data_IF_220607837016
#
_entry.id   IF_220607837016
#
_cell.length_a   1.000
_cell.length_b   1.000
_cell.length_c   1.000
_cell.angle_alpha   90.00
_cell.angle_beta   90.00
_cell.angle_gamma   90.00
#
_symmetry.space_group_name_H-M   'P 1'
#
loop_
_entity.id
_entity.type
_entity.pdbx_description
1 polymer ?
#
# COMPACT_ATOMS: atom_id res chain seq x y z
N UNK A 1 -18.99 18.11 36.86
CA UNK A 1 -18.17 18.56 35.46
C UNK A 1 -18.78 17.45 34.78
N UNK A 2 -19.75 17.65 33.29
CA UNK A 2 -19.69 16.49 32.33
C UNK A 2 -18.58 15.96 32.21
N UNK A 3 -18.16 14.29 32.57
CA UNK A 3 -17.13 13.52 32.23
C UNK A 3 -17.39 13.51 30.77
N UNK A 4 -16.10 13.91 30.16
CA UNK A 4 -15.50 13.57 28.89
C UNK A 4 -15.57 12.47 28.69
N UNK A 5 -16.04 12.24 27.71
CA UNK A 5 -15.94 10.39 27.11
C UNK A 5 -15.03 10.61 26.20
N UNK A 6 -15.12 11.20 24.69
CA UNK A 6 -14.66 10.91 23.29
C UNK A 6 -13.97 12.28 23.32
N UNK A 7 -12.82 12.20 22.66
CA UNK A 7 -12.42 13.33 22.32
C UNK A 7 -12.11 13.29 20.74
N UNK A 8 -12.33 13.64 19.73
CA UNK A 8 -11.42 13.86 18.48
C UNK A 8 -10.47 14.80 18.50
N UNK A 9 -9.62 14.59 17.44
CA UNK A 9 -8.29 15.57 17.68
C UNK A 9 -7.69 15.02 16.00
N UNK A 10 -7.84 16.24 15.55
CA UNK A 10 -7.33 16.75 14.21
C UNK A 10 -6.26 17.54 14.08
N UNK A 11 -5.13 16.16 13.65
CA UNK A 11 -3.80 16.94 14.31
C UNK A 11 -3.04 17.76 12.60
N UNK A 12 -2.67 19.38 13.15
CA UNK A 12 -1.83 19.91 12.23
C UNK A 12 -0.76 19.78 12.84
N UNK A 13 0.24 20.70 12.06
CA UNK A 13 1.71 20.96 12.42
C UNK A 13 2.03 21.20 13.63
N UNK A 14 0.97 22.29 13.61
CA UNK A 14 1.11 23.42 14.91
C UNK A 14 0.28 23.43 15.67
N UNK A 15 -1.13 23.47 15.47
CA UNK A 15 -1.93 23.80 15.57
C UNK A 15 -3.29 22.24 15.97
N UNK A 16 -3.88 21.89 17.08
CA UNK A 16 -4.67 20.66 17.18
C UNK A 16 -6.31 21.30 17.34
N UNK A 17 -7.01 20.88 16.94
CA UNK A 17 -8.38 21.07 17.20
C UNK A 17 -9.28 19.88 17.97
N UNK A 18 -10.01 20.14 19.11
CA UNK A 18 -9.92 19.28 19.90
C UNK A 18 -11.93 19.62 20.31
N UNK A 19 -12.51 18.88 19.93
CA UNK A 19 -14.22 18.62 20.33
C UNK A 19 -14.16 17.75 21.40
N UNK A 20 -14.99 17.40 22.37
CA UNK A 20 -14.87 16.61 23.39
C UNK A 20 -16.19 16.77 23.62
N UNK A 21 -17.04 15.09 23.41
CA UNK A 21 -18.55 14.86 24.05
C UNK A 21 -18.58 14.20 25.40
N UNK A 22 -19.85 14.11 25.90
CA UNK A 22 -19.99 13.23 26.64
C UNK A 22 -20.83 12.10 26.53
N UNK A 23 -20.97 10.68 27.28
CA UNK A 23 -21.17 9.58 26.99
C UNK A 23 -22.50 9.49 25.75
N UNK A 24 -23.54 11.16 25.90
CA UNK A 24 -24.61 10.85 24.99
C UNK A 24 -24.58 11.63 23.53
N UNK A 25 -23.22 11.63 23.54
CA UNK A 25 -22.52 12.56 22.49
C UNK A 25 -22.70 13.83 22.14
N UNK A 26 -23.17 14.16 23.34
CA UNK A 26 -23.77 15.85 23.46
C UNK A 26 -21.93 16.60 23.68
N UNK A 27 -21.79 17.41 23.01
CA UNK A 27 -20.52 18.30 22.78
C UNK A 27 -20.52 19.26 24.20
N UNK A 28 -19.32 19.08 24.75
CA UNK A 28 -18.83 19.65 26.23
C UNK A 28 -18.16 20.70 25.95
N UNK A 29 -16.78 20.50 25.59
CA UNK A 29 -16.37 21.32 24.71
C UNK A 29 -15.74 21.83 23.36
N UNK A 30 -14.89 22.88 23.07
CA UNK A 30 -14.11 22.70 21.72
C UNK A 30 -12.93 23.58 21.74
N UNK A 31 -12.02 22.85 21.94
CA UNK A 31 -10.56 23.67 22.36
C UNK A 31 -9.83 23.95 20.74
N UNK A 32 -8.82 24.88 20.33
CA UNK A 32 -7.95 25.01 19.80
C UNK A 32 -6.70 24.88 20.56
N UNK A 33 -5.34 24.15 20.21
CA UNK A 33 -4.57 24.08 21.23
C UNK A 33 -2.81 24.07 20.51
N UNK A 34 -1.84 24.25 20.86
CA UNK A 34 -0.51 24.03 20.85
C UNK A 34 -0.32 22.87 21.07
N UNK A 35 0.61 21.83 20.58
CA UNK A 35 1.48 20.90 21.02
C UNK A 35 1.57 21.17 22.77
N UNK A 36 2.41 21.74 23.03
CA UNK A 36 3.02 21.81 24.78
C UNK A 36 1.46 21.83 25.27
N UNK A 37 0.31 22.69 24.86
CA UNK A 37 -0.74 23.20 25.29
C UNK A 37 -2.00 21.52 25.80
N UNK A 38 -1.61 20.72 24.40
CA UNK A 38 -2.61 19.55 24.03
C UNK A 38 -1.91 18.74 25.00
N UNK A 39 -0.91 18.40 25.32
CA UNK A 39 -0.31 17.51 26.62
C UNK A 39 -0.81 17.94 27.68
N UNK A 40 -0.65 19.42 28.31
CA UNK A 40 -0.39 19.75 29.26
C UNK A 40 -2.19 19.83 29.82
N UNK A 41 -2.80 19.98 28.66
CA UNK A 41 -4.75 19.77 28.68
C UNK A 41 -4.88 18.55 29.16
N UNK A 42 -4.61 17.70 28.05
CA UNK A 42 -5.41 16.21 28.41
C UNK A 42 -4.96 15.66 29.73
N UNK A 43 -3.18 15.91 30.23
CA UNK A 43 -3.17 15.72 31.33
C UNK A 43 -3.55 15.93 32.52
N UNK A 44 -4.60 16.71 32.54
CA UNK A 44 -5.56 17.64 33.48
C UNK A 44 -6.69 16.72 33.63
N UNK A 45 -7.24 15.73 32.23
CA UNK A 45 -8.71 14.88 32.15
C UNK A 45 -8.32 14.01 33.11
N UNK A 46 -9.30 13.07 33.44
CA UNK A 46 -9.80 12.03 33.49
C UNK A 46 -9.38 10.71 32.15
N UNK A 47 -8.98 9.64 32.68
CA UNK A 47 -8.94 8.95 31.74
C UNK A 47 -10.25 8.51 30.66
N UNK A 48 -9.93 8.62 29.48
CA UNK A 48 -11.12 8.45 28.33
C UNK A 48 -10.65 8.14 26.38
N UNK A 49 -11.86 8.46 25.87
CA UNK A 49 -10.82 8.34 24.58
C UNK A 49 -10.58 9.12 23.88
N UNK A 50 -9.70 8.88 23.22
CA UNK A 50 -9.10 10.02 22.34
C UNK A 50 -9.20 8.93 20.55
N UNK A 51 -9.34 10.09 19.85
CA UNK A 51 -9.61 9.83 18.53
C UNK A 51 -8.68 10.55 17.53
N UNK A 52 -7.64 9.90 16.83
CA UNK A 52 -6.71 11.02 15.64
C UNK A 52 -6.93 9.93 14.35
N UNK A 53 -7.00 10.87 13.48
CA UNK A 53 -7.07 10.70 11.93
C UNK A 53 -5.63 9.95 11.81
N UNK A 54 -5.39 8.81 11.22
CA UNK A 54 -4.43 8.10 10.67
C UNK A 54 -3.03 8.69 9.40
N UNK A 55 -2.76 9.66 10.18
CA UNK A 55 -2.03 10.52 9.76
C UNK A 55 -0.48 10.79 9.91
N UNK A 56 0.15 11.66 9.52
CA UNK A 56 1.50 11.93 9.91
C UNK A 56 1.83 12.48 11.46
N UNK A 57 2.77 11.70 11.88
CA UNK A 57 2.81 12.14 13.69
C UNK A 57 1.77 11.97 13.92
N UNK A 58 0.58 10.99 14.05
CA UNK A 58 -0.39 10.23 14.84
C UNK A 58 0.19 9.41 15.61
N UNK A 59 1.23 8.09 15.03
CA UNK A 59 1.30 7.16 15.87
C UNK A 59 2.25 7.95 16.89
N UNK A 60 3.00 8.76 16.89
CA UNK A 60 3.66 8.91 17.90
C UNK A 60 3.02 9.61 18.98
N UNK A 61 2.13 10.80 19.33
CA UNK A 61 0.98 11.10 19.35
C UNK A 61 -0.18 10.21 20.27
N UNK A 62 -0.53 9.46 19.72
CA UNK A 62 -1.43 8.04 20.48
C UNK A 62 -0.07 7.70 21.28
N UNK A 63 0.80 7.05 21.43
CA UNK A 63 1.84 6.90 22.09
C UNK A 63 2.05 7.86 23.27
N UNK A 64 1.99 9.03 23.20
CA UNK A 64 2.41 9.87 24.11
C UNK A 64 0.95 10.14 24.81
N UNK A 65 0.05 9.93 24.71
CA UNK A 65 -1.47 10.40 24.68
C UNK A 65 -1.49 9.01 25.82
N UNK A 66 -1.24 8.12 25.17
CA UNK A 66 -1.20 6.65 26.04
C UNK A 66 -0.88 6.43 27.68
N UNK A 67 0.45 7.09 27.30
CA UNK A 67 1.23 7.34 29.05
C UNK A 67 0.53 8.35 30.01
N UNK A 68 -0.48 9.46 29.53
CA UNK A 68 -1.07 9.75 30.20
C UNK A 68 -2.75 9.02 30.80
N UNK A 69 -2.79 7.31 31.01
CA UNK A 69 -3.82 6.75 30.92
C UNK A 69 -5.30 7.21 29.80
N UNK A 70 -4.61 8.22 29.07
CA UNK A 70 -6.07 7.53 28.29
C UNK A 70 -6.09 6.24 26.88
N UNK A 71 -7.11 5.80 26.66
CA UNK A 71 -7.43 5.18 25.65
C UNK A 71 -7.63 5.59 23.90
N UNK A 72 -6.51 5.51 23.61
CA UNK A 72 -6.13 5.98 21.97
C UNK A 72 -6.47 4.90 21.04
N UNK A 73 -7.19 5.65 19.82
CA UNK A 73 -7.66 4.71 18.57
C UNK A 73 -7.45 5.66 17.93
N UNK A 74 -6.37 5.21 16.42
CA UNK A 74 -6.49 5.52 15.20
C UNK A 74 -7.79 5.65 14.36
N UNK A 75 -8.49 6.31 13.10
CA UNK A 75 -9.08 5.91 12.76
C UNK A 75 -8.76 6.63 10.95
N UNK A 76 -9.15 5.59 10.25
CA UNK A 76 -8.63 5.57 8.49
C UNK A 76 -9.42 6.88 8.25
N UNK A 77 -8.90 7.70 7.59
CA UNK A 77 -9.39 9.20 6.82
C UNK A 77 -10.75 8.60 6.02
N UNK A 78 -10.83 7.17 5.67
CA UNK A 78 -11.89 6.90 5.05
C UNK A 78 -13.27 6.64 5.17
N UNK A 79 -13.09 6.47 6.44
CA UNK A 79 -14.45 6.34 7.82
C UNK A 79 -14.70 7.77 8.41
N UNK A 80 -14.29 8.66 7.99
CA UNK A 80 -14.10 9.89 8.64
C UNK A 80 -14.74 10.91 7.58
N UNK A 81 -14.69 10.82 6.54
CA UNK A 81 -15.17 11.40 5.21
C UNK A 81 -16.46 11.09 4.95
N UNK A 82 -16.74 10.59 5.59
CA UNK A 82 -18.63 10.52 5.03
C UNK A 82 -19.52 11.64 6.42
N UNK A 83 -18.66 11.44 7.34
CA UNK A 83 -19.20 12.28 8.31
C UNK A 83 -18.76 13.99 8.29
N UNK A 84 -18.14 14.67 7.36
CA UNK A 84 -18.18 15.87 6.99
C UNK A 84 -18.78 16.55 6.77
N UNK A 85 -19.84 17.26 7.04
CA UNK A 85 -20.85 17.68 7.00
C UNK A 85 -21.29 19.26 6.31
N UNK A 86 -19.63 19.94 6.21
CA UNK A 86 -19.93 21.41 5.44
C UNK A 86 -18.70 21.69 4.95
N UNK A 87 -18.28 22.74 4.65
CA UNK A 87 -16.85 23.53 4.17
C UNK A 87 -15.99 23.60 5.01
N UNK A 88 -14.55 23.02 4.27
CA UNK A 88 -13.52 22.73 4.91
C UNK A 88 -12.98 23.72 5.87
N UNK A 89 -12.94 22.88 7.55
CA UNK A 89 -12.72 23.74 8.53
C UNK A 89 -12.10 22.30 9.28
N UNK A 90 -10.82 22.71 10.37
CA UNK A 90 -10.32 21.86 10.71
C UNK A 90 -11.44 21.46 12.43
N UNK A 91 -11.75 22.12 12.65
CA UNK A 91 -13.12 21.71 13.80
C UNK A 91 -14.02 20.99 13.08
N UNK A 92 -14.71 21.22 12.08
CA UNK A 92 -15.54 20.05 11.01
C UNK A 92 -14.48 18.95 10.80
N UNK A 93 -13.35 19.12 10.44
CA UNK A 93 -12.86 17.54 10.36
C UNK A 93 -12.75 16.64 12.09
N UNK A 94 -12.43 17.93 12.73
CA UNK A 94 -11.65 16.95 14.25
C UNK A 94 -13.43 16.60 14.58
N UNK A 95 -14.66 17.22 14.67
CA UNK A 95 -15.79 16.79 14.97
C UNK A 95 -16.52 15.41 13.96
N UNK A 96 -16.00 15.39 12.78
CA UNK A 96 -16.44 14.26 12.10
C UNK A 96 -15.64 12.78 12.47
N UNK A 97 -14.43 13.51 13.28
CA UNK A 97 -13.83 12.54 14.05
C UNK A 97 -14.86 11.68 15.10
N UNK A 98 -15.15 12.83 15.48
CA UNK A 98 -15.68 12.29 17.00
C UNK A 98 -17.35 11.51 16.72
N UNK A 99 -17.78 11.80 15.45
CA UNK A 99 -19.02 11.17 15.06
C UNK A 99 -18.92 10.00 14.56
N UNK A 100 -17.86 9.62 13.75
CA UNK A 100 -17.49 8.55 12.95
C UNK A 100 -17.20 7.55 14.25
N UNK A 101 -16.01 8.43 14.74
CA UNK A 101 -15.94 7.32 16.24
C UNK A 101 -16.68 6.58 17.31
N UNK A 102 -18.28 7.69 17.13
CA UNK A 102 -19.14 6.95 17.91
C UNK A 102 -19.85 6.09 17.73
N UNK A 103 -19.82 5.46 16.31
CA UNK A 103 -20.44 4.52 15.30
C UNK A 103 -20.03 3.37 16.30
N UNK A 104 -21.14 2.56 16.74
CA UNK A 104 -20.39 1.04 17.17
C UNK A 104 -19.69 0.06 16.45
N UNK A 105 -20.33 0.13 14.78
CA UNK A 105 -19.27 -0.86 14.18
C UNK A 105 -18.33 -0.17 13.60
N UNK A 106 -17.47 1.34 13.94
CA UNK A 106 -16.73 2.00 13.69
C UNK A 106 -14.61 1.13 14.16
N UNK A 107 -14.37 0.77 13.14
CA UNK A 107 -13.25 0.37 12.82
C UNK A 107 -11.71 1.26 13.29
N UNK A 108 -10.86 1.07 13.96
CA UNK A 108 -9.95 1.45 14.58
C UNK A 108 -8.32 1.00 14.14
N UNK A 109 -7.39 1.21 13.95
CA UNK A 109 -5.62 1.24 13.96
C UNK A 109 -5.46 1.14 14.75
N UNK A 110 -4.38 0.02 15.71
CA UNK A 110 -3.35 0.19 16.59
C UNK A 110 -2.03 1.00 16.25
N UNK A 111 -2.23 2.51 17.44
CA UNK A 111 -1.08 3.17 17.33
C UNK A 111 0.47 2.03 17.02
N UNK A 112 1.53 2.40 16.11
CA UNK A 112 2.76 1.47 15.41
C UNK A 112 3.28 1.47 16.89
N UNK A 113 4.47 0.99 17.32
CA UNK A 113 5.31 1.07 18.05
C UNK A 113 6.62 1.62 17.35
N UNK A 114 7.31 2.32 18.11
CA UNK A 114 9.09 2.97 17.67
C UNK A 114 9.35 2.19 16.54
N UNK A 115 9.39 0.80 17.41
CA UNK A 115 10.21 -0.53 16.37
C UNK A 115 9.65 -0.50 14.69
N UNK A 116 8.30 -0.48 14.90
CA UNK A 116 7.37 -0.97 13.96
C UNK A 116 7.36 0.59 13.07
N UNK A 117 7.47 1.71 13.18
CA UNK A 117 7.77 2.66 12.62
C UNK A 117 9.15 3.26 11.80
N UNK A 118 9.96 2.51 12.49
CA UNK A 118 11.22 2.48 11.85
C UNK A 118 11.42 1.60 10.42
N UNK A 119 10.83 0.22 10.80
CA UNK A 119 10.17 -0.82 9.31
C UNK A 119 9.68 0.10 8.55
N UNK A 120 8.15 0.69 8.51
CA UNK A 120 7.87 1.26 8.05
C UNK A 120 8.44 2.11 7.45
N UNK A 121 9.75 3.09 7.81
CA UNK A 121 10.44 4.06 7.38
C UNK A 121 11.15 3.39 6.18
N UNK A 122 11.98 2.81 6.59
CA UNK A 122 12.87 1.77 6.15
C UNK A 122 12.20 0.90 4.69
N UNK A 123 11.12 0.64 4.76
CA UNK A 123 10.20 0.02 3.41
C UNK A 123 10.07 1.16 2.77
N UNK A 124 9.42 2.31 3.11
CA UNK A 124 9.32 3.61 2.20
C UNK A 124 10.44 4.58 1.69
N UNK A 125 11.11 4.46 2.55
CA UNK A 125 12.50 4.92 2.03
C UNK A 125 13.36 3.71 0.08
N UNK A 126 13.11 2.65 0.91
CA UNK A 126 13.46 1.01 -0.36
C UNK A 126 12.32 0.98 -1.38
N UNK A 127 11.14 1.57 -0.96
CA UNK A 127 10.36 1.41 -2.33
C UNK A 127 10.54 3.09 -3.40
N UNK A 128 10.96 4.47 -2.16
CA UNK A 128 11.59 5.50 -2.82
C UNK A 128 13.16 4.77 -4.22
N UNK A 129 13.81 4.31 -3.39
CA UNK A 129 14.93 4.16 -4.42
C UNK A 129 14.71 3.22 -5.32
N UNK A 130 13.82 1.88 -5.00
CA UNK A 130 13.30 0.92 -6.70
C UNK A 130 12.60 2.09 -7.36
N UNK A 131 11.77 2.57 -7.04
CA UNK A 131 11.45 3.83 -7.92
C UNK A 131 12.01 4.48 -8.71
N UNK A 132 13.11 5.61 -7.90
CA UNK A 132 14.13 5.89 -8.30
C UNK A 132 15.06 4.78 -9.54
N UNK A 133 15.09 3.49 -9.28
CA UNK A 133 16.12 2.82 -10.04
C UNK A 133 15.25 3.06 -10.91
N UNK A 134 14.37 2.36 -11.21
CA UNK A 134 13.56 2.13 -12.33
C UNK A 134 13.28 3.25 -13.35
N UNK A 135 13.22 4.67 -12.76
CA UNK A 135 12.93 6.08 -13.14
C UNK A 135 14.43 5.94 -14.44
N UNK A 136 15.60 5.98 -14.04
CA UNK A 136 17.29 6.28 -14.25
C UNK A 136 17.29 5.00 -15.51
N UNK A 137 16.70 3.28 -15.49
CA UNK A 137 16.87 2.57 -16.51
C UNK A 137 16.10 2.93 -17.44
N UNK A 138 14.83 3.44 -16.81
CA UNK A 138 13.89 4.33 -18.55
C UNK A 138 14.47 5.06 -18.93
N UNK A 139 14.99 6.15 -17.84
CA UNK A 139 15.91 7.42 -19.27
C UNK A 139 16.89 6.49 -19.43
N UNK A 140 17.57 5.85 -19.40
CA UNK A 140 18.93 5.31 -19.85
C UNK A 140 18.45 4.66 -21.24
N UNK A 141 17.02 3.71 -21.46
CA UNK A 141 16.47 3.37 -22.39
C UNK A 141 16.24 4.47 -23.08
N UNK A 142 15.27 5.31 -23.06
CA UNK A 142 14.88 6.27 -23.48
C UNK A 142 16.37 7.21 -24.65
N UNK A 143 16.98 7.29 -23.92
CA UNK A 143 18.13 8.07 -24.38
C UNK A 143 18.80 7.26 -25.42
N UNK A 144 19.23 5.75 -25.40
CA UNK A 144 20.15 4.63 -26.15
C UNK A 144 18.65 4.77 -27.07
N UNK A 145 17.12 4.49 -27.13
CA UNK A 145 16.40 4.78 -28.04
C UNK A 145 16.47 5.86 -29.38
N UNK A 146 16.91 6.84 -28.98
CA UNK A 146 17.13 8.34 -29.42
C UNK A 146 18.14 8.41 -30.88
N UNK A 147 19.21 7.08 -30.01
CA UNK A 147 20.42 7.08 -30.65
C UNK A 147 20.09 5.43 -31.78
N UNK A 148 19.04 4.92 -32.00
CA UNK A 148 18.98 3.79 -32.73
C UNK A 148 18.87 2.34 -31.91
N UNK A 149 19.54 2.27 -30.48
CA UNK A 149 19.36 1.20 -29.61
C UNK A 149 18.77 1.23 -28.74
N UNK A 150 18.60 -0.06 -29.28
CA UNK A 150 17.25 -0.93 -28.51
C UNK A 150 18.05 -1.85 -27.24
N UNK A 151 17.88 -2.04 -26.30
CA UNK A 151 17.99 -3.18 -25.51
C UNK A 151 16.83 -3.80 -24.65
N UNK A 152 17.30 -5.30 -24.40
CA UNK A 152 16.23 -5.73 -23.64
C UNK A 152 16.04 -5.11 -22.02
N UNK A 153 14.52 -5.38 -21.78
CA UNK A 153 14.23 -4.46 -20.46
C UNK A 153 14.87 -5.40 -19.24
N UNK A 154 15.10 -4.60 -18.40
CA UNK A 154 15.92 -5.10 -17.19
C UNK A 154 17.18 -4.34 -16.28
N UNK A 155 17.44 -5.16 -15.03
CA UNK A 155 18.74 -4.45 -14.80
C UNK A 155 19.93 -5.55 -15.41
N UNK A 156 19.75 -6.74 -15.25
CA UNK A 156 21.17 -7.54 -16.18
C UNK A 156 21.83 -6.13 -17.60
N UNK A 157 21.10 -6.21 -18.82
CA UNK A 157 21.87 -5.34 -19.19
C UNK A 157 22.47 -4.26 -18.71
N UNK A 158 21.71 -3.23 -17.92
CA UNK A 158 22.33 -1.91 -17.18
C UNK A 158 23.35 -2.28 -16.70
N UNK A 159 23.53 -3.05 -15.69
CA UNK A 159 24.39 -3.39 -14.70
C UNK A 159 25.65 -3.81 -15.97
N UNK A 160 25.88 -4.33 -17.23
CA UNK A 160 27.06 -4.28 -18.03
C UNK A 160 26.79 -3.10 -19.15
N UNK A 161 25.77 -1.99 -18.89
CA UNK A 161 26.16 -0.81 -19.42
C UNK A 161 27.14 -0.40 -20.14
N UNK A 162 28.67 -0.27 -19.07
CA UNK A 162 29.81 -0.08 -20.23
C UNK A 162 30.47 -0.80 -21.56
N UNK A 163 30.25 -1.94 -20.80
CA UNK A 163 30.49 -3.19 -22.55
C UNK A 163 29.01 -2.44 -23.40
N UNK A 164 28.10 -2.51 -23.22
CA UNK A 164 27.18 -2.16 -24.02
C UNK A 164 27.69 -0.33 -24.78
N UNK A 165 28.07 0.65 -24.12
CA UNK A 165 28.11 1.46 -24.77
C UNK A 165 29.69 1.45 -25.69
N UNK A 166 30.25 0.32 -25.60
CA UNK A 166 31.84 0.27 -26.14
C UNK A 166 31.53 0.06 -27.36
N UNK A 167 30.45 -0.72 -27.56
CA UNK A 167 30.08 -2.11 -29.12
C UNK A 167 28.95 -0.20 -29.90
N UNK A 168 29.12 0.86 -29.45
CA UNK A 168 28.26 1.43 -30.45
C UNK A 168 28.98 2.75 -30.32
N UNK A 169 29.37 3.23 -31.83
CA UNK A 169 29.31 4.47 -32.53
C UNK A 169 28.93 5.89 -31.73
N UNK A 170 28.92 6.19 -30.46
CA UNK A 170 27.81 7.24 -30.19
C UNK A 170 28.52 8.55 -29.76
N UNK A 171 28.15 9.35 -29.22
CA UNK A 171 28.73 11.43 -29.45
C UNK A 171 29.39 10.85 -27.93
N UNK A 172 30.85 10.99 -28.06
CA UNK A 172 31.25 11.39 -26.30
C UNK A 172 30.40 12.02 -25.28
N UNK A 173 29.51 13.44 -25.75
CA UNK A 173 28.87 13.87 -24.47
C UNK A 173 27.94 13.03 -24.24
N UNK A 174 27.24 12.26 -25.01
CA UNK A 174 26.38 11.05 -24.49
C UNK A 174 26.70 10.17 -23.52
N UNK A 175 28.47 9.60 -24.03
CA UNK A 175 28.66 8.48 -22.90
C UNK A 175 28.71 8.77 -21.58
N UNK A 176 29.36 10.03 -21.53
CA UNK A 176 29.61 10.67 -20.57
C UNK A 176 28.21 11.06 -19.53
N UNK A 177 27.46 11.36 -20.12
CA UNK A 177 25.60 11.16 -19.54
C UNK A 177 25.34 9.88 -18.68
N UNK A 178 25.45 9.01 -20.11
CA UNK A 178 24.85 7.60 -19.63
C UNK A 178 25.69 7.14 -18.33
N UNK A 179 26.87 7.42 -18.38
CA UNK A 179 28.00 7.17 -17.17
C UNK A 179 27.21 7.62 -16.19
N UNK A 180 27.30 8.64 -15.90
CA UNK A 180 26.29 9.47 -15.01
C UNK A 180 25.08 8.89 -14.43
N UNK A 181 24.45 8.48 -15.32
CA UNK A 181 23.29 7.73 -14.92
C UNK A 181 23.04 6.31 -14.13
N UNK A 182 24.40 5.68 -15.06
CA UNK A 182 25.23 4.38 -14.59
C UNK A 182 25.60 4.28 -12.94
N UNK A 183 26.40 5.50 -12.92
CA UNK A 183 26.81 5.34 -11.41
C UNK A 183 25.13 5.78 -10.52
N UNK A 184 24.82 6.17 -10.82
CA UNK A 184 23.35 6.69 -9.98
C UNK A 184 22.95 4.96 -9.60
N UNK A 185 22.28 4.49 -10.94
CA UNK A 185 21.77 3.55 -10.74
C UNK A 185 22.65 2.03 -9.84
N UNK A 186 24.26 2.34 -9.69
CA UNK A 186 24.52 1.20 -8.74
C UNK A 186 24.50 1.99 -7.42
N UNK A 187 24.43 3.04 -7.28
CA UNK A 187 24.63 3.39 -5.93
C UNK A 187 22.72 3.13 -5.19
N UNK A 188 22.09 3.15 -5.90
CA UNK A 188 20.71 2.94 -5.56
C UNK A 188 20.74 1.15 -5.90
N UNK A 189 21.08 0.60 -6.70
CA UNK A 189 21.50 -0.73 -6.09
C UNK A 189 22.24 -1.02 -5.10
N UNK A 190 23.30 -0.67 -4.54
CA UNK A 190 23.52 -1.00 -3.54
C UNK A 190 23.01 -0.21 -1.99
N UNK A 191 22.51 1.01 -2.61
CA UNK A 191 21.09 0.94 -1.05
C UNK A 191 20.38 -0.06 -1.27
N UNK A 192 19.31 -0.33 -1.78
CA UNK A 192 18.40 -0.96 -1.88
C UNK A 192 19.00 -2.59 -0.89
N UNK A 193 19.79 -3.26 -1.90
CA UNK A 193 20.69 -4.23 -1.23
C UNK A 193 21.14 -3.99 0.32
N UNK A 194 21.69 -3.24 0.65
CA UNK A 194 22.19 -2.55 2.32
C UNK A 194 20.42 -2.69 3.55
N UNK A 195 19.37 -1.82 2.53
CA UNK A 195 18.69 -2.00 3.31
C UNK A 195 17.44 -3.14 3.16
N UNK A 196 17.74 -4.27 1.81
CA UNK A 196 17.22 -5.39 1.92
C UNK A 196 18.30 -6.61 3.42
N UNK A 197 19.66 -6.31 3.69
CA UNK A 197 20.23 -7.21 4.66
C UNK A 197 19.79 -6.77 5.84
N UNK A 198 19.83 -5.17 5.74
CA UNK A 198 19.10 -4.80 7.36
C UNK A 198 17.88 -5.14 7.71
N UNK A 199 16.95 -5.36 7.06
CA UNK A 199 15.57 -5.98 7.37
C UNK A 199 15.42 -7.32 7.29
N UNK A 200 16.47 -8.18 6.81
CA UNK A 200 16.67 -9.76 6.96
C UNK A 200 16.95 -9.69 8.27
N UNK A 201 18.22 -9.11 8.81
CA UNK A 201 18.50 -9.51 10.28
C UNK A 201 17.66 -8.93 11.15
N UNK A 202 17.30 -8.03 11.22
CA UNK A 202 16.09 -7.24 12.07
C UNK A 202 14.80 -8.65 12.04
N UNK A 203 14.68 -9.12 11.01
CA UNK A 203 13.71 -10.36 10.96
C UNK A 203 14.30 -11.45 11.76
N UNK A 204 15.61 -11.50 11.73
CA UNK A 204 16.18 -12.63 12.30
C UNK A 204 15.77 -12.87 14.17
N UNK A 205 16.17 -11.77 14.42
CA UNK A 205 16.47 -11.17 15.70
C UNK A 205 14.70 -10.99 16.58
N UNK A 206 13.66 -12.12 15.43
CA UNK A 206 12.59 -11.67 16.54
C UNK A 206 11.72 -12.39 15.99
N UNK A 207 10.77 -13.10 16.92
CA UNK A 207 10.52 -14.59 17.16
C UNK A 207 8.97 -14.20 15.84
N UNK A 208 8.54 -13.27 15.58
CA UNK A 208 7.56 -13.11 15.11
C UNK A 208 7.90 -13.33 13.60
N UNK A 209 9.29 -12.25 13.50
CA UNK A 209 9.63 -12.60 11.80
C UNK A 209 10.31 -13.77 11.84
N UNK A 210 10.75 -14.86 12.59
CA UNK A 210 11.15 -16.06 12.43
C UNK A 210 10.00 -16.99 11.79
N UNK A 211 8.80 -16.96 12.67
CA UNK A 211 7.72 -17.62 11.86
C UNK A 211 7.00 -17.21 10.71
N UNK A 212 7.12 -15.86 10.26
CA UNK A 212 6.60 -15.10 9.31
C UNK A 212 7.80 -15.84 7.79
N UNK A 213 8.70 -15.84 8.23
CA UNK A 213 9.67 -16.78 7.20
C UNK A 213 9.29 -17.91 6.89
N UNK A 214 9.15 -18.46 8.14
CA UNK A 214 8.96 -19.99 8.15
C UNK A 214 7.82 -20.38 7.20
N UNK A 215 6.53 -19.08 6.53
CA UNK A 215 5.75 -19.20 5.57
C UNK A 215 6.24 -19.59 4.07
N UNK A 216 5.49 -20.27 3.63
CA UNK A 216 6.32 -20.61 2.14
C UNK A 216 5.68 -19.62 1.03
N UNK A 217 6.52 -19.22 0.20
CA UNK A 217 6.58 -18.06 -0.30
C UNK A 217 6.73 -16.70 0.43
N UNK A 218 7.28 -16.83 2.07
CA UNK A 218 7.44 -15.59 2.33
C UNK A 218 8.94 -14.88 2.28
N UNK A 219 9.56 -14.37 1.92
CA UNK A 219 10.66 -13.75 1.79
C UNK A 219 10.91 -12.47 2.67
N UNK A 220 11.79 -12.55 3.05
CA UNK A 220 12.49 -11.37 4.46
C UNK A 220 11.72 -9.84 4.05
N UNK A 221 11.52 -9.53 2.82
CA UNK A 221 11.35 -7.91 2.61
C UNK A 221 9.57 -8.23 3.04
N UNK A 222 8.48 -9.29 2.77
CA UNK A 222 7.38 -9.31 2.81
C UNK A 222 7.31 -9.63 4.12
N UNK A 223 7.94 -10.61 5.05
CA UNK A 223 7.78 -10.77 6.39
C UNK A 223 8.17 -9.48 7.29
N UNK A 224 8.83 -8.85 7.08
CA UNK A 224 9.09 -7.17 7.75
C UNK A 224 7.81 -6.37 7.62
N UNK A 225 7.43 -6.72 6.38
CA UNK A 225 6.18 -5.44 6.29
C UNK A 225 4.70 -6.17 7.03
N UNK A 226 4.63 -7.10 6.85
CA UNK A 226 3.30 -8.07 8.22
C UNK A 226 3.93 -7.83 9.29
N UNK A 227 5.17 -8.09 9.76
CA UNK A 227 5.40 -7.50 11.01
C UNK A 227 5.55 -6.58 11.46
N UNK A 228 5.50 -4.75 10.61
CA UNK A 228 5.38 -3.68 10.68
C UNK A 228 3.71 -3.03 10.93
N UNK A 229 2.84 -3.98 9.99
CA UNK A 229 1.55 -3.95 9.57
C UNK A 229 0.82 -4.63 10.72
N UNK A 230 0.91 -5.71 10.64
CA UNK A 230 0.00 -6.46 11.73
C UNK A 230 -0.36 -6.65 13.32
N UNK A 231 1.28 -6.12 13.34
CA UNK A 231 1.00 -6.37 15.11
C UNK A 231 1.08 -7.89 15.73
N UNK A 232 -0.16 -7.50 16.88
CA UNK A 232 -0.41 -8.82 17.27
C UNK A 232 -1.36 -9.78 16.88
N UNK A 233 -2.25 -8.84 15.73
CA UNK A 233 -3.11 -9.39 14.79
C UNK A 233 -4.64 -9.41 15.61
N UNK A 234 -4.56 -9.61 17.08
CA UNK A 234 -5.95 -9.58 17.49
C UNK A 234 -6.82 -8.37 17.15
N UNK A 235 -6.77 -7.43 16.72
CA UNK A 235 -7.53 -6.72 15.51
C UNK A 235 -8.37 -6.85 14.73
N UNK A 236 -7.87 -8.02 14.40
CA UNK A 236 -8.43 -9.03 13.02
C UNK A 236 -9.07 -10.02 13.47
N UNK A 237 -10.36 -10.11 13.27
CA UNK A 237 -11.27 -11.65 13.19
C UNK A 237 -10.83 -12.68 12.45
N UNK A 238 -10.59 -11.90 10.98
CA UNK A 238 -10.33 -12.88 9.94
C UNK A 238 -8.71 -12.55 9.27
N UNK A 239 -8.55 -13.25 8.40
CA UNK A 239 -7.47 -13.13 7.48
C UNK A 239 -7.93 -11.86 6.35
N UNK A 240 -9.48 -12.10 5.88
CA UNK A 240 -9.83 -11.28 5.08
C UNK A 240 -10.13 -10.04 5.25
N UNK A 241 -10.18 -9.49 7.00
CA UNK A 241 -10.04 -8.60 7.10
C UNK A 241 -8.87 -7.67 8.00
N UNK A 242 -7.78 -8.38 7.86
CA UNK A 242 -6.29 -7.84 7.70
C UNK A 242 -5.88 -7.78 6.02
N UNK A 243 -6.45 -8.63 4.94
CA UNK A 243 -6.07 -7.83 3.65
C UNK A 243 -6.47 -6.70 3.12
N UNK A 244 -7.62 -6.26 3.66
CA UNK A 244 -8.19 -5.04 3.43
C UNK A 244 -7.86 -4.14 3.53
N UNK A 245 -7.35 -3.80 4.55
CA UNK A 245 -6.61 -2.51 5.33
C UNK A 245 -4.68 -2.64 5.06
N UNK A 246 -4.93 -3.44 4.26
CA UNK A 246 -2.89 -3.50 3.71
C UNK A 246 -3.43 -3.58 1.83
N UNK A 247 -4.64 -3.13 1.41
CA UNK A 247 -4.66 -3.16 0.45
C UNK A 247 -4.62 -4.34 -1.12
N UNK A 248 -4.84 -5.70 0.09
CA UNK A 248 -4.74 -6.86 -1.47
C UNK A 248 -6.34 -7.31 -1.04
N UNK A 249 -7.38 -6.77 -1.19
CA UNK A 249 -8.85 -7.01 -1.23
C UNK A 249 -9.06 -6.44 -2.43
N UNK A 250 -9.53 -7.06 -3.99
CA UNK A 250 -10.05 -6.47 -4.62
C UNK A 250 -10.97 -5.44 -4.78
N UNK A 251 -10.77 -4.13 -5.47
CA UNK A 251 -11.90 -3.31 -5.45
C UNK A 251 -13.26 -3.94 -5.73
N UNK A 252 -14.34 -3.68 -5.22
CA UNK A 252 -15.60 -4.73 -5.38
C UNK A 252 -16.65 -3.26 -5.89
N UNK A 253 -17.33 -3.61 -7.38
CA UNK A 253 -18.10 -2.63 -8.07
C UNK A 253 -19.30 -3.42 -8.13
N UNK A 254 -19.86 -3.57 -7.38
CA UNK A 254 -21.50 -4.48 -7.69
C UNK A 254 -22.60 -4.09 -7.85
N UNK A 255 -23.37 -3.76 -8.64
CA UNK A 255 -24.83 -3.75 -8.67
C UNK A 255 -25.77 -4.75 -9.35
N UNK A 256 -27.04 -4.25 -8.35
CA UNK A 256 -28.41 -5.59 -8.87
C UNK A 256 -28.00 -6.27 -8.73
N UNK A 257 -27.20 -7.18 -7.86
CA UNK A 257 -27.03 -8.56 -7.40
C UNK A 257 -25.41 -9.70 -8.68
N UNK A 258 -25.21 -8.20 -9.14
CA UNK A 258 -23.66 -9.00 -10.23
C UNK A 258 -22.48 -8.66 -9.46
N UNK A 259 -21.72 -9.53 -8.78
CA UNK A 259 -20.44 -9.33 -8.52
C UNK A 259 -19.56 -8.96 -9.51
N UNK A 260 -19.23 -7.64 -9.59
CA UNK A 260 -17.98 -7.77 -10.03
C UNK A 260 -16.69 -7.16 -8.99
N UNK A 261 -15.48 -7.66 -9.04
CA UNK A 261 -14.28 -6.88 -8.41
C UNK A 261 -13.78 -7.14 -9.47
N UNK A 262 -12.71 -5.54 -9.60
CA UNK A 262 -11.76 -4.84 -9.96
C UNK A 262 -10.41 -5.54 -9.57
N UNK A 263 -9.50 -5.37 -10.07
CA UNK A 263 -7.94 -5.24 -10.48
C UNK A 263 -8.01 -4.64 -8.69
N UNK A 264 -6.47 -5.09 -7.64
CA UNK A 264 -6.02 -4.72 -6.85
C UNK A 264 -5.85 -3.30 -7.03
N UNK A 265 -5.55 -2.22 -6.01
CA UNK A 265 -5.16 -0.94 -6.63
C UNK A 265 -4.99 -0.69 -4.72
N UNK A 266 -3.45 0.06 -4.24
CA UNK A 266 -3.51 1.07 -3.17
C UNK A 266 -3.07 0.01 -2.28
N UNK A 267 -2.16 -1.36 -2.29
CA UNK A 267 -2.05 -1.95 -1.23
C UNK A 267 -0.65 -1.58 -1.16
N UNK A 268 0.07 -1.37 0.17
CA UNK A 268 1.73 -1.17 0.63
C UNK A 268 2.25 -1.94 -0.95
N UNK A 269 3.36 -1.29 -1.71
CA UNK A 269 3.37 -1.85 -2.99
C UNK A 269 4.29 -2.73 -2.95
N UNK A 270 4.98 -3.23 -1.79
CA UNK A 270 5.74 -4.35 -1.52
C UNK A 270 4.43 -5.51 -1.81
N UNK A 271 3.42 -5.39 -1.13
CA UNK A 271 2.85 -6.94 -1.05
C UNK A 271 1.82 -6.72 -2.70
N UNK A 272 1.95 -5.75 -3.83
CA UNK A 272 1.45 -5.75 -4.85
C UNK A 272 2.79 -6.85 -5.76
N UNK A 273 3.78 -6.42 -5.29
CA UNK A 273 5.44 -6.51 -5.97
C UNK A 273 5.24 -8.36 -5.74
N UNK A 274 5.47 -8.50 -4.49
CA UNK A 274 5.42 -9.92 -3.99
C UNK A 274 4.39 -10.64 -4.60
N UNK A 275 3.50 -10.56 -4.69
CA UNK A 275 2.18 -11.38 -5.45
C UNK A 275 2.42 -11.77 -6.67
N UNK A 276 3.34 -10.78 -7.18
CA UNK A 276 3.15 -11.34 -8.56
C UNK A 276 4.73 -12.03 -8.68
N UNK A 277 5.79 -12.19 -7.89
CA UNK A 277 6.92 -12.77 -8.25
C UNK A 277 7.33 -13.90 -7.09
N UNK A 278 6.30 -14.34 -7.55
CA UNK A 278 6.23 -16.14 -6.88
C UNK A 278 5.83 -17.05 -8.48
N UNK A 279 6.96 -17.11 -8.54
CA UNK A 279 7.01 -18.08 -10.01
C UNK A 279 8.76 -18.82 -9.67
N UNK A 280 8.70 -19.57 -8.43
CA UNK A 280 8.90 -20.56 -8.02
C UNK A 280 8.49 -22.07 -8.72
N UNK A 281 9.49 -22.86 -8.23
CA UNK A 281 8.82 -24.44 -9.48
C UNK A 281 7.44 -24.84 -8.69
N UNK A 282 6.38 -25.44 -9.78
CA UNK A 282 5.53 -25.86 -9.64
C UNK A 282 5.29 -26.73 -8.38
N UNK A 283 4.54 -26.23 -7.38
CA UNK A 283 4.19 -27.08 -6.12
C UNK A 283 3.17 -28.36 -6.56
N UNK A 284 3.31 -29.41 -6.83
CA UNK A 284 2.70 -30.40 -7.00
C UNK A 284 2.39 -31.22 -6.30
N UNK A 285 1.12 -31.03 -5.37
CA UNK A 285 0.82 -31.76 -4.45
C UNK A 285 -0.04 -30.66 -2.71
N UNK A 286 -1.18 -30.13 -2.76
CA UNK A 286 -1.98 -30.01 -1.91
C UNK A 286 -3.74 -30.04 -2.08
N UNK A 287 -4.07 -30.67 -1.19
CA UNK A 287 -5.61 -31.07 -1.63
C UNK A 287 -6.47 -29.23 -2.50
N UNK A 288 -6.70 -29.91 -3.57
CA UNK A 288 -7.74 -28.63 -4.15
C UNK A 288 -8.80 -28.17 -3.03
N UNK A 289 -8.75 -27.19 -2.44
CA UNK A 289 -9.74 -26.63 -2.13
C UNK A 289 -9.62 -24.61 -1.43
N UNK A 290 -9.00 -24.18 -2.64
CA UNK A 290 -8.69 -22.83 -2.73
C UNK A 290 -9.31 -22.24 -3.53
N UNK A 291 -10.40 -21.67 -4.32
CA UNK A 291 -10.98 -20.93 -4.98
C UNK A 291 -10.21 -20.54 -6.10
N UNK A 292 -11.06 -21.27 -7.52
CA UNK A 292 -10.63 -21.06 -8.60
C UNK A 292 -10.95 -19.50 -9.22
N UNK A 293 -9.29 -19.22 -9.05
CA UNK A 293 -9.44 -17.37 -10.19
C UNK A 293 -9.29 -18.07 -11.42
N UNK A 294 -10.03 -17.25 -12.27
CA UNK A 294 -9.66 -17.34 -13.55
C UNK A 294 -8.79 -16.30 -14.02
N UNK A 295 -8.04 -16.96 -14.29
CA UNK A 295 -6.77 -16.32 -15.08
C UNK A 295 -7.20 -15.57 -16.26
N UNK A 296 -7.36 -14.19 -16.72
CA UNK A 296 -6.83 -13.56 -17.79
C UNK A 296 -7.10 -11.90 -17.51
N UNK A 297 -6.20 -11.41 -18.43
CA UNK A 297 -5.80 -11.58 -19.58
C UNK A 297 -4.22 -10.77 -19.53
N UNK A 298 -3.20 -11.72 -19.93
CA UNK A 298 -1.81 -11.30 -20.29
C UNK A 298 -1.40 -11.92 -21.87
N UNK A 299 -1.94 -11.42 -22.56
CA UNK A 299 -1.52 -11.73 -23.97
C UNK A 299 -0.24 -11.73 -24.61
N UNK A 300 0.79 -12.54 -23.81
CA UNK A 300 2.07 -12.09 -24.76
C UNK A 300 1.89 -12.48 -26.22
N UNK A 301 2.64 -11.86 -26.77
CA UNK A 301 3.04 -11.77 -28.21
C UNK A 301 4.90 -11.99 -28.28
N UNK A 302 5.18 -13.10 -28.24
CA UNK A 302 5.97 -14.10 -28.54
C UNK A 302 5.93 -14.95 -29.14
N UNK A 303 5.41 -15.03 -30.50
CA UNK A 303 5.52 -15.99 -32.15
C UNK A 303 6.57 -16.25 -32.47
N UNK A 304 7.37 -17.67 -32.47
CA UNK A 304 7.97 -17.65 -33.68
C UNK A 304 7.00 -18.96 -34.37
N UNK A 305 7.48 -18.98 -35.58
CA UNK A 305 6.93 -19.75 -37.02
C UNK A 305 6.75 -21.32 -36.70
N UNK A 306 5.72 -21.58 -37.76
CA UNK A 306 6.26 -22.46 -38.98
C UNK A 306 5.12 -21.91 -39.45
N UNK A 307 5.21 -21.72 -40.85
CA UNK A 307 4.63 -21.55 -42.28
C UNK A 307 3.18 -22.58 -42.41
N UNK A 308 2.80 -22.44 -42.94
CA UNK A 308 1.80 -22.59 -44.21
C UNK A 308 0.21 -21.37 -44.88
N UNK A 309 0.68 -21.21 -45.98
CA UNK A 309 -0.88 -20.73 -46.60
C UNK A 309 -1.49 -19.49 -46.53
N UNK A 310 -1.13 -18.90 -47.82
CA UNK A 310 -2.05 -17.84 -48.25
C UNK A 310 -3.61 -18.18 -48.25
N UNK A 311 -4.02 -16.63 -47.74
CA UNK A 311 -5.80 -16.48 -48.67
C UNK A 311 -5.40 -14.74 -48.22
N UNK A 312 -5.84 -14.34 -49.14
CA UNK A 312 -6.54 -12.68 -49.39
C UNK A 312 -7.61 -12.21 -48.73
N UNK A 313 -7.83 -11.10 -48.07
CA UNK A 313 -8.88 -10.45 -47.79
C UNK A 313 -10.35 -10.22 -47.90
N UNK A 314 -11.20 -9.59 -47.50
CA UNK A 314 -11.17 -8.11 -47.18
C UNK A 314 -12.43 -7.38 -45.94
N UNK A 315 -11.97 -6.28 -45.90
CA UNK A 315 -12.40 -5.29 -45.14
C UNK A 315 -14.12 -4.93 -45.11
N UNK A 316 -14.21 -5.04 -43.84
CA UNK A 316 -15.46 -3.72 -43.27
C UNK A 316 -17.06 -4.23 -42.76
N UNK A 317 -17.31 -4.10 -42.21
CA UNK A 317 -18.43 -2.92 -41.60
C UNK A 317 -19.37 -3.66 -40.65
N UNK A 318 -19.86 -2.95 -39.65
CA UNK A 318 -20.96 -2.22 -38.53
C UNK A 318 -21.76 -3.46 -38.93
N UNK A 319 -22.63 -4.07 -37.51
CA UNK A 319 -24.20 -4.11 -37.31
C UNK A 319 -24.92 -4.73 -35.95
N UNK A 320 -25.24 -3.90 -35.47
CA UNK A 320 -26.72 -4.61 -34.05
C UNK A 320 -25.88 -5.03 -33.38
N UNK A 321 -26.78 -4.41 -32.11
CA UNK A 321 -27.31 -5.11 -30.89
C UNK A 321 -28.32 -6.12 -30.95
N UNK A 322 -28.09 -7.03 -30.56
CA UNK A 322 -29.09 -8.40 -30.00
C UNK A 322 -29.33 -8.41 -28.70
N UNK A 323 -30.30 -8.22 -28.08
CA UNK A 323 -30.91 -9.36 -27.10
C UNK A 323 -30.79 -10.53 -26.87
N UNK A 324 -30.27 -11.60 -26.15
CA UNK A 324 -30.46 -12.84 -26.50
C UNK A 324 -31.00 -13.16 -24.80
N UNK A 325 -32.83 -13.69 -25.28
CA UNK A 325 -33.06 -13.99 -23.90
C UNK A 325 -32.79 -15.37 -23.98
N UNK A 326 -32.22 -15.75 -22.40
CA UNK A 326 -32.55 -16.95 -22.06
C UNK A 326 -32.97 -18.30 -22.27
N UNK A 327 -33.17 -19.10 -22.95
CA UNK A 327 -34.25 -20.80 -22.99
C UNK A 327 -33.22 -21.73 -22.43
N UNK A 328 -33.16 -22.32 -21.45
CA UNK A 328 -32.85 -23.47 -20.94
C UNK A 328 -33.75 -24.90 -21.10
N UNK A 329 -32.91 -25.44 -21.24
CA UNK A 329 -33.70 -27.07 -21.17
C UNK A 329 -32.72 -27.76 -20.31
N UNK A 330 -33.57 -28.63 -19.31
CA UNK A 330 -33.98 -29.42 -18.48
C UNK A 330 -33.18 -30.65 -18.48
N UNK A 331 -31.68 -31.06 -18.16
CA UNK A 331 -31.67 -32.74 -17.56
C UNK A 331 -32.20 -34.10 -18.37
N UNK A 332 -32.03 -34.53 -19.06
CA UNK A 332 -31.65 -36.18 -18.21
C UNK A 332 -30.22 -36.60 -18.58
#
# INVERSE_FOLDING_TARGET
>A
MQDVTLIGIDLGKHSFHLPGQDARGKAIFRNKLSRKQLIEFLATLHACTLVMEACAGAHHMARRLATLGHQVKLISPQFVRPFVKSNKSDFVDAEAICEAASRPSMRFGTPKTGSQQTLCALHKVRDSFVQDRVKTINQIHGFLLEFGISLPVGNAVIRRLPAVLSEHPLPPRLITTLERLHAHFKYLSEQIGEIDRELAMQLADNDLGQRLLSIPGVGPVTASVLAAEIGDGKQYASSRDFAAPIGLVPRQYSTGGRTNLLGIRGGTRIFADSSFNAHGPTCTGFPTRLVHWPSGSVRCLLGGIPTWSLVHWPTNSRVSRGHCRRTMPRSL
#
